data_IF_521842752562
#
_entry.id   IF_521842752562
#
_cell.length_a   1.000
_cell.length_b   1.000
_cell.length_c   1.000
_cell.angle_alpha   90.00
_cell.angle_beta   90.00
_cell.angle_gamma   90.00
#
_symmetry.space_group_name_H-M   'P 1'
#
loop_
_entity.id
_entity.type
_entity.pdbx_description
1 polymer ?
#
# COMPACT_ATOMS: atom_id res chain seq x y z
N UNK A 1 -20.76 19.41 13.44
CA UNK A 1 -20.25 19.99 12.55
C UNK A 1 -20.40 18.95 11.25
N UNK A 2 -21.25 19.79 10.22
CA UNK A 2 -21.36 19.21 8.93
C UNK A 2 -20.69 19.08 7.89
N UNK A 3 -20.56 18.31 7.25
CA UNK A 3 -19.73 17.63 6.39
C UNK A 3 -20.24 17.25 5.21
N UNK A 4 -20.56 17.39 3.65
CA UNK A 4 -20.44 16.96 2.73
C UNK A 4 -20.74 15.29 2.59
N UNK A 5 -18.90 14.76 2.94
CA UNK A 5 -18.49 13.65 2.60
C UNK A 5 -17.55 13.50 3.94
N UNK A 6 -17.38 12.11 4.65
CA UNK A 6 -17.46 12.01 5.79
C UNK A 6 -16.22 10.51 5.47
N UNK A 7 -15.04 10.53 5.55
CA UNK A 7 -14.33 9.31 5.64
C UNK A 7 -13.79 8.85 6.48
N UNK A 8 -14.34 7.67 7.18
CA UNK A 8 -13.51 7.04 8.48
C UNK A 8 -12.25 6.07 7.53
N UNK A 9 -11.26 6.20 7.95
CA UNK A 9 -9.86 6.01 7.71
C UNK A 9 -9.06 6.34 6.97
N UNK A 10 -7.64 7.10 7.57
CA UNK A 10 -6.62 7.49 7.09
C UNK A 10 -5.16 6.75 6.28
N UNK A 11 -5.53 5.29 5.78
CA UNK A 11 -5.17 4.50 5.17
C UNK A 11 -5.06 4.95 3.74
N UNK A 12 -4.64 4.54 2.60
CA UNK A 12 -4.30 4.63 0.98
C UNK A 12 -5.37 4.89 0.60
N UNK A 13 -6.67 3.63 0.64
CA UNK A 13 -8.10 3.78 0.09
C UNK A 13 -8.83 5.41 0.82
N UNK A 14 -8.83 5.33 1.90
CA UNK A 14 -9.29 6.83 2.41
C UNK A 14 -8.92 7.56 2.49
N UNK A 15 -7.60 7.66 2.45
CA UNK A 15 -7.14 9.18 1.74
C UNK A 15 -7.41 9.22 -0.05
N UNK A 16 -7.19 8.34 -0.54
CA UNK A 16 -7.80 8.36 -1.79
C UNK A 16 -8.75 8.57 -2.27
N UNK A 17 -10.16 8.35 -1.28
CA UNK A 17 -11.40 8.17 -1.40
C UNK A 17 -11.51 10.39 -1.01
N UNK A 18 -10.98 10.46 -0.12
CA UNK A 18 -11.01 12.19 0.35
C UNK A 18 -10.92 13.05 -0.68
N UNK A 19 -9.72 12.62 -1.42
CA UNK A 19 -9.14 13.41 -3.02
C UNK A 19 -10.00 13.32 -3.54
N UNK A 20 -10.79 12.34 -4.31
CA UNK A 20 -11.86 12.05 -5.17
C UNK A 20 -13.05 13.03 -4.77
N UNK A 21 -13.80 12.49 -3.35
CA UNK A 21 -14.53 13.39 -3.02
C UNK A 21 -14.43 15.39 -3.46
N UNK A 22 -13.16 15.52 -3.22
CA UNK A 22 -13.14 17.06 -2.63
C UNK A 22 -12.69 17.42 -4.41
N UNK A 23 -12.63 16.57 -5.36
CA UNK A 23 -12.30 17.24 -6.59
C UNK A 23 -13.91 17.66 -6.97
N UNK A 24 -14.90 16.72 -6.44
CA UNK A 24 -16.38 17.25 -6.64
C UNK A 24 -17.04 18.22 -6.00
N UNK A 25 -15.50 19.38 -5.48
CA UNK A 25 -16.25 20.60 -4.72
C UNK A 25 -16.81 20.62 -3.41
N UNK A 26 -16.82 19.18 -3.00
CA UNK A 26 -17.52 18.44 -1.46
C UNK A 26 -16.16 19.13 -0.14
N UNK A 27 -17.29 19.63 0.83
CA UNK A 27 -16.25 19.61 1.85
C UNK A 27 -15.96 18.28 2.83
N UNK A 28 -14.96 17.90 2.78
CA UNK A 28 -14.61 16.92 2.72
C UNK A 28 -14.04 16.62 4.44
N UNK A 29 -14.26 15.76 5.31
CA UNK A 29 -13.60 15.68 6.61
C UNK A 29 -12.84 14.10 6.00
N UNK A 30 -11.32 13.59 6.59
CA UNK A 30 -10.98 12.29 6.99
C UNK A 30 -11.12 12.20 8.79
N UNK A 31 -11.68 11.11 9.12
CA UNK A 31 -11.47 10.96 10.27
C UNK A 31 -10.87 9.71 10.99
N UNK A 32 -9.63 9.38 11.41
CA UNK A 32 -8.89 7.56 12.03
C UNK A 32 -8.32 8.20 13.17
N UNK A 33 -8.00 6.59 13.48
CA UNK A 33 -7.32 6.10 14.89
C UNK A 33 -5.63 6.61 14.00
N UNK A 34 -5.77 6.37 13.32
CA UNK A 34 -4.20 6.37 13.12
C UNK A 34 -3.78 6.32 11.42
N UNK A 35 -2.64 6.09 11.54
CA UNK A 35 -1.92 6.62 9.55
C UNK A 35 -2.55 5.22 8.75
N UNK A 36 -2.93 4.04 9.74
CA UNK A 36 -2.91 2.79 8.68
C UNK A 36 -2.13 1.76 8.47
N UNK A 37 -2.07 0.96 7.55
CA UNK A 37 -1.23 -0.11 7.49
C UNK A 37 -0.15 0.47 6.09
N UNK A 38 -0.33 2.23 5.56
CA UNK A 38 0.70 2.19 4.45
C UNK A 38 1.66 2.57 5.33
N UNK A 39 2.49 2.57 6.52
CA UNK A 39 3.50 3.02 6.97
C UNK A 39 4.14 1.54 7.02
N UNK A 40 3.60 0.26 6.93
CA UNK A 40 4.32 -0.88 7.03
C UNK A 40 4.12 -1.78 4.98
N UNK A 41 3.68 -1.05 4.76
CA UNK A 41 3.76 -1.27 2.97
C UNK A 41 5.15 -1.01 2.37
N UNK A 42 5.33 -1.46 1.37
CA UNK A 42 6.52 -1.80 0.97
C UNK A 42 6.49 -0.42 -0.06
N UNK A 43 5.92 0.36 -0.41
CA UNK A 43 5.74 1.16 -1.31
C UNK A 43 5.72 0.99 -2.82
N UNK A 44 4.99 -0.08 -3.18
CA UNK A 44 5.01 -0.63 -4.51
C UNK A 44 3.65 -0.58 -4.30
N UNK A 45 3.03 -0.28 -5.69
CA UNK A 45 1.49 -1.06 -5.83
C UNK A 45 1.27 -2.04 -6.92
N UNK A 46 0.53 -3.01 -6.19
CA UNK A 46 0.32 -4.42 -6.72
C UNK A 46 -0.59 -4.18 -7.25
N UNK A 47 -0.95 -4.55 -8.74
CA UNK A 47 -3.20 -4.24 -8.83
C UNK A 47 -2.91 -6.01 -9.03
N UNK A 48 -2.36 -6.94 -10.14
CA UNK A 48 -2.46 -8.18 -9.53
C UNK A 48 -1.08 -8.95 -10.44
N UNK A 49 -0.56 -9.66 -9.54
CA UNK A 49 0.49 -10.26 -9.52
C UNK A 49 0.54 -12.17 -10.06
N UNK A 50 -0.48 -12.48 -9.73
CA UNK A 50 -0.89 -13.96 -9.82
C UNK A 50 -2.15 -14.25 -10.00
N UNK A 51 -2.76 -15.11 -11.29
CA UNK A 51 -3.99 -15.17 -11.18
C UNK A 51 -4.13 -16.27 -12.32
N UNK A 52 -4.39 -17.93 -12.25
CA UNK A 52 -4.88 -18.29 -10.93
C UNK A 52 -3.86 -17.91 -9.59
N UNK A 53 -4.02 -17.63 -8.29
CA UNK A 53 -3.41 -17.73 -7.08
C UNK A 53 -2.46 -19.09 -7.03
N UNK A 54 -2.60 -19.65 -8.06
CA UNK A 54 -1.88 -21.30 -7.61
C UNK A 54 -0.86 -21.41 -8.57
N UNK A 55 -1.25 -20.92 -9.85
CA UNK A 55 -0.10 -20.32 -10.72
C UNK A 55 1.37 -19.71 -9.76
N UNK A 56 2.19 -20.47 -10.05
CA UNK A 56 3.90 -19.98 -9.76
C UNK A 56 4.68 -18.79 -10.78
N UNK A 57 3.72 -18.77 -11.95
CA UNK A 57 4.74 -17.54 -12.67
C UNK A 57 3.45 -16.85 -13.03
N UNK A 58 4.90 -15.63 -12.31
CA UNK A 58 4.14 -14.34 -12.28
C UNK A 58 3.23 -13.57 -13.70
N UNK A 59 2.27 -12.87 -13.42
CA UNK A 59 1.64 -12.47 -14.97
C UNK A 59 2.08 -11.42 -15.55
N UNK A 60 2.25 -11.26 -16.79
CA UNK A 60 3.15 -10.21 -17.67
C UNK A 60 2.47 -9.38 -17.23
N UNK A 61 1.15 -9.10 -18.06
CA UNK A 61 -0.07 -7.98 -17.72
C UNK A 61 -1.42 -8.21 -16.87
N UNK A 62 -0.96 -7.16 -15.94
CA UNK A 62 -2.22 -6.69 -14.80
C UNK A 62 -3.09 -6.76 -15.35
N UNK A 63 -3.37 -6.14 -16.33
CA UNK A 63 -4.34 -5.17 -17.40
C UNK A 63 -5.46 -6.91 -17.79
N UNK A 64 -4.54 -7.75 -18.40
CA UNK A 64 -4.93 -9.14 -18.88
C UNK A 64 -5.94 -9.91 -17.75
N UNK A 65 -4.83 -9.86 -16.87
CA UNK A 65 -5.29 -10.48 -15.79
C UNK A 65 -6.59 -10.29 -14.83
N UNK A 66 -6.35 -8.76 -14.70
CA UNK A 66 -7.61 -8.29 -14.07
C UNK A 66 -8.98 -8.75 -15.12
N UNK A 67 -9.24 -8.28 -16.23
CA UNK A 67 -10.13 -8.61 -17.37
C UNK A 67 -10.68 -10.00 -17.41
N UNK A 68 -9.72 -11.13 -17.19
CA UNK A 68 -9.59 -12.30 -16.71
C UNK A 68 -10.36 -12.75 -15.51
N UNK A 69 -9.80 -12.19 -14.31
CA UNK A 69 -10.49 -12.44 -13.38
C UNK A 69 -11.54 -11.41 -12.82
N UNK A 70 -11.78 -10.58 -13.42
CA UNK A 70 -13.48 -9.79 -13.34
C UNK A 70 -14.75 -10.94 -14.20
N UNK A 71 -14.26 -11.54 -14.94
CA UNK A 71 -15.34 -12.51 -15.99
C UNK A 71 -15.14 -13.83 -15.62
N UNK A 72 -14.17 -14.14 -14.43
CA UNK A 72 -14.20 -15.23 -13.67
C UNK A 72 -15.29 -15.42 -12.34
N UNK A 73 -14.32 -14.06 -11.66
CA UNK A 73 -15.33 -13.58 -10.30
C UNK A 73 -15.57 -12.71 -10.55
N UNK A 74 -17.06 -12.49 -10.13
CA UNK A 74 -17.83 -11.60 -10.05
C UNK A 74 -18.19 -11.08 -8.88
N UNK A 75 -17.61 -12.24 -7.55
CA UNK A 75 -17.71 -11.50 -6.46
C UNK A 75 -15.78 -10.44 -6.13
N UNK A 76 -14.92 -11.05 -6.67
CA UNK A 76 -14.10 -10.10 -6.41
C UNK A 76 -13.92 -8.61 -6.41
N UNK A 77 -13.10 -7.58 -5.73
CA UNK A 77 -13.75 -6.42 -5.63
C UNK A 77 -13.30 -5.63 -7.08
N UNK A 78 -12.16 -6.21 -7.92
CA UNK A 78 -12.28 -5.76 -9.45
C UNK A 78 -13.22 -5.59 -10.09
N UNK A 79 -14.32 -6.67 -10.03
CA UNK A 79 -15.70 -6.69 -10.97
C UNK A 79 -16.47 -5.64 -10.51
N UNK A 80 -16.51 -4.99 -8.65
CA UNK A 80 -17.47 -3.98 -8.33
C UNK A 80 -16.62 -2.57 -8.95
N UNK A 81 -15.47 -2.92 -8.58
CA UNK A 81 -14.38 -1.33 -9.32
C UNK A 81 -14.93 -0.83 -10.43
N UNK A 82 -14.65 -2.19 -11.65
CA UNK A 82 -14.66 -1.98 -12.52
C UNK A 82 -13.24 -1.76 -13.45
N UNK A 83 -12.57 -1.72 -14.57
CA UNK A 83 -11.38 -2.04 -15.10
C UNK A 83 -11.08 0.02 -15.20
N UNK A 84 -12.13 0.54 -15.92
CA UNK A 84 -12.02 1.86 -15.70
C UNK A 84 -12.15 2.49 -14.81
N UNK A 85 -12.70 2.47 -13.96
CA UNK A 85 -12.04 3.06 -12.28
C UNK A 85 -11.29 2.35 -11.77
N UNK A 86 -10.11 1.57 -12.13
CA UNK A 86 -9.09 1.37 -11.87
C UNK A 86 -7.84 2.12 -12.66
N UNK A 87 -7.98 2.30 -13.94
CA UNK A 87 -7.37 2.91 -14.64
C UNK A 87 -6.93 4.31 -14.56
N UNK A 88 -8.56 4.91 -14.07
CA UNK A 88 -8.53 6.22 -13.42
C UNK A 88 -8.08 6.66 -12.08
N UNK A 89 -8.12 5.98 -11.53
CA UNK A 89 -8.19 5.76 -9.83
C UNK A 89 -6.34 5.83 -10.49
N UNK A 90 -5.90 4.83 -10.95
CA UNK A 90 -3.84 4.52 -10.69
C UNK A 90 -3.77 6.33 -11.29
N UNK A 91 -4.34 6.53 -12.60
CA UNK A 91 -3.71 8.15 -13.48
C UNK A 91 -3.77 8.99 -11.72
N UNK A 92 -5.24 8.99 -11.65
CA UNK A 92 -5.27 9.85 -10.43
C UNK A 92 -4.07 9.99 -9.09
N UNK A 93 -4.21 8.42 -8.76
CA UNK A 93 -3.19 8.23 -7.56
C UNK A 93 -1.74 9.21 -8.01
N UNK A 94 -0.97 8.78 -9.27
CA UNK A 94 -0.02 9.46 -9.64
C UNK A 94 0.30 10.78 -9.46
N UNK A 95 -1.05 11.53 -10.14
CA UNK A 95 -0.89 12.76 -10.22
C UNK A 95 -1.11 13.43 -8.85
N UNK A 96 -1.66 13.02 -8.23
CA UNK A 96 -1.71 13.26 -6.71
C UNK A 96 -0.40 13.15 -5.95
N UNK A 97 0.62 12.65 -6.06
CA UNK A 97 1.70 12.01 -5.26
C UNK A 97 2.88 12.60 -5.78
N UNK A 98 2.51 12.79 -7.48
CA UNK A 98 3.68 13.64 -7.82
C UNK A 98 3.57 15.03 -7.70
N UNK A 99 2.66 15.60 -7.72
CA UNK A 99 2.35 16.85 -7.09
C UNK A 99 3.48 17.53 -5.55
N UNK A 100 2.92 16.48 -4.90
CA UNK A 100 3.84 16.24 -3.00
C UNK A 100 5.70 15.80 -3.77
N UNK A 101 5.95 15.68 -4.99
CA UNK A 101 7.84 15.62 -5.43
C UNK A 101 7.85 14.16 -5.29
N UNK A 102 6.45 12.78 -5.10
CA UNK A 102 6.75 11.36 -5.32
C UNK A 102 6.22 11.16 -6.29
N UNK A 103 7.26 10.50 -7.31
CA UNK A 103 7.08 10.16 -8.66
C UNK A 103 7.05 8.69 -8.64
N UNK A 104 5.68 8.13 -9.34
CA UNK A 104 5.33 6.33 -9.78
C UNK A 104 5.66 6.34 -10.84
N UNK A 105 6.18 5.40 -11.06
CA UNK A 105 6.16 4.56 -12.60
C UNK A 105 5.57 3.26 -12.75
N UNK A 106 5.26 2.96 -14.07
CA UNK A 106 4.70 1.55 -14.05
C UNK A 106 3.34 2.12 -15.30
N UNK A 107 2.81 0.60 -15.20
CA UNK A 107 1.51 0.59 -16.11
C UNK A 107 0.78 -0.36 -16.17
N UNK A 108 -0.39 -0.68 -15.87
CA UNK A 108 -1.60 -2.18 -16.07
C UNK A 108 -0.93 -2.90 -17.13
N UNK A 109 -0.01 -2.45 -18.07
CA UNK A 109 -0.01 -3.55 -19.02
C UNK A 109 1.49 -4.60 -19.14
N UNK A 110 2.02 -3.98 -17.35
CA UNK A 110 3.54 -4.79 -17.08
C UNK A 110 3.61 -4.93 -15.90
N UNK A 111 3.75 -5.83 -15.18
CA UNK A 111 4.57 -6.21 -14.17
C UNK A 111 6.43 -5.93 -14.28
N UNK A 112 6.35 -5.41 -13.08
CA UNK A 112 8.07 -4.92 -12.78
C UNK A 112 8.16 -6.49 -12.16
N UNK A 113 9.85 -6.88 -12.33
CA UNK A 113 9.92 -7.94 -10.89
C UNK A 113 10.90 -7.11 -10.25
N UNK A 114 10.28 -6.87 -9.20
CA UNK A 114 11.19 -6.16 -7.86
C UNK A 114 11.77 -7.31 -6.72
N UNK A 115 12.85 -6.89 -6.20
CA UNK A 115 13.51 -7.51 -5.34
C UNK A 115 13.07 -6.86 -3.93
N UNK A 116 12.66 -8.07 -2.98
CA UNK A 116 11.60 -7.49 -1.44
C UNK A 116 13.13 -7.44 -0.43
N UNK A 117 12.95 -7.17 0.40
CA UNK A 117 13.47 -7.28 1.82
C UNK A 117 14.36 -8.45 2.46
N UNK A 118 13.54 -9.56 1.78
CA UNK A 118 14.50 -10.36 2.23
C UNK A 118 14.89 -11.38 0.86
N UNK A 119 15.15 -11.03 -0.18
CA UNK A 119 15.73 -11.25 -1.36
C UNK A 119 14.97 -12.49 -2.16
N UNK A 120 13.75 -12.14 -2.22
CA UNK A 120 12.59 -12.55 -3.02
C UNK A 120 12.37 -11.75 -3.88
N UNK A 121 11.91 -12.19 -4.94
CA UNK A 121 11.40 -11.55 -6.33
C UNK A 121 9.88 -11.71 -6.17
N UNK A 122 9.23 -10.57 -6.24
CA UNK A 122 7.61 -9.97 -6.35
C UNK A 122 7.10 -9.31 -8.09
N UNK A 123 5.96 -9.83 -8.18
CA UNK A 123 5.41 -9.29 -9.06
C UNK A 123 4.58 -7.38 -8.73
N UNK A 124 5.37 -6.56 -9.44
CA UNK A 124 4.31 -5.63 -9.08
C UNK A 124 4.35 -4.15 -10.23
N UNK A 125 2.93 -3.42 -10.28
CA UNK A 125 2.54 -3.16 -11.55
C UNK A 125 3.13 -1.62 -11.55
N UNK A 126 3.31 -0.64 -10.24
CA UNK A 126 3.41 0.53 -9.95
C UNK A 126 4.99 0.40 -8.72
N UNK A 127 5.92 1.34 -8.81
CA UNK A 127 7.11 1.51 -7.80
C UNK A 127 7.03 3.04 -8.16
N UNK A 128 7.85 3.37 -6.63
CA UNK A 128 8.34 4.62 -7.00
C UNK A 128 9.53 4.54 -8.21
N UNK A 129 10.32 6.13 -8.35
CA UNK A 129 11.11 6.29 -9.49
C UNK A 129 12.63 5.72 -9.04
N UNK A 130 12.69 5.67 -7.58
CA UNK A 130 13.88 5.19 -6.70
C UNK A 130 14.21 3.50 -6.91
N UNK A 131 13.11 2.96 -6.65
CA UNK A 131 13.08 1.26 -7.72
C UNK A 131 12.86 0.78 -8.82
N UNK A 132 12.60 1.79 -9.46
CA UNK A 132 13.01 0.88 -11.35
C UNK A 132 13.69 0.41 -11.77
N UNK A 133 14.72 1.12 -11.46
CA UNK A 133 16.46 0.08 -11.69
C UNK A 133 16.26 -1.09 -11.02
N UNK A 134 15.34 -1.70 -10.41
CA UNK A 134 15.54 -2.97 -9.79
C UNK A 134 14.77 -4.15 -10.16
N UNK A 135 14.32 -3.89 -11.70
CA UNK A 135 13.60 -4.88 -11.99
C UNK A 135 14.66 -6.04 -12.38
N UNK A 136 14.62 -7.30 -11.81
CA UNK A 136 15.51 -8.44 -11.90
C UNK A 136 15.73 -9.12 -13.31
N UNK A 137 14.95 -8.46 -14.43
CA UNK A 137 15.08 -8.92 -15.97
C UNK A 137 16.13 -7.97 -16.61
N UNK A 138 16.33 -7.15 -15.84
CA UNK A 138 17.64 -5.93 -16.13
C UNK A 138 18.73 -7.11 -16.52
N UNK A 139 19.81 -6.89 -17.30
CA UNK A 139 20.73 -7.95 -17.57
C UNK A 139 22.42 -7.63 -16.90
N UNK A 140 22.00 -6.26 -16.49
CA UNK A 140 23.52 -5.84 -15.87
C UNK A 140 23.63 -6.46 -13.88
N UNK A 141 24.67 -6.81 -13.45
CA UNK A 141 25.00 -7.61 -12.31
C UNK A 141 24.70 -6.54 -11.30
N UNK A 142 24.41 -6.70 -10.21
CA UNK A 142 24.00 -6.04 -9.15
C UNK A 142 24.68 -5.79 -7.55
N UNK A 143 24.97 -4.97 -7.51
CA UNK A 143 25.76 -4.35 -5.91
C UNK A 143 24.79 -4.76 -5.26
N UNK A 144 24.34 -5.21 -3.92
CA UNK A 144 23.88 -4.90 -2.75
C UNK A 144 24.19 -4.10 -1.75
N UNK A 145 24.67 -2.95 -1.63
CA UNK A 145 25.41 -2.25 -0.71
C UNK A 145 24.39 -2.01 0.69
N UNK A 146 25.01 -2.19 1.67
CA UNK A 146 24.21 -2.01 3.08
C UNK A 146 25.11 -1.05 4.40
N UNK A 147 24.76 -1.01 5.07
CA UNK A 147 25.24 -0.27 6.10
C UNK A 147 25.57 -1.10 8.11
N UNK A 148 26.62 -0.80 8.04
CA UNK A 148 26.92 -1.98 9.43
C UNK A 148 26.12 -1.16 10.23
N UNK A 149 25.53 -1.92 11.34
CA UNK A 149 24.41 -1.38 12.48
C UNK A 149 22.80 -1.04 12.25
N UNK A 150 23.03 -0.88 10.42
CA UNK A 150 21.01 -1.00 9.64
C UNK A 150 20.69 -2.15 10.38
N UNK A 151 19.68 -1.63 10.75
CA UNK A 151 18.55 -3.21 11.68
C UNK A 151 17.97 -3.61 10.07
N UNK A 152 17.71 -5.11 10.36
CA UNK A 152 16.48 -6.00 9.64
C UNK A 152 17.19 -5.38 8.27
N UNK A 153 18.45 -5.17 7.34
CA UNK A 153 18.83 -5.42 5.96
C UNK A 153 20.20 -6.01 6.01
N UNK A 154 20.13 -7.25 5.50
CA UNK A 154 21.39 -8.04 5.36
C UNK A 154 21.73 -8.42 3.78
N UNK A 155 22.44 -7.60 3.31
CA UNK A 155 23.56 -7.60 1.91
C UNK A 155 23.44 -8.80 1.20
N UNK A 156 24.67 -9.94 2.19
CA UNK A 156 24.76 -11.17 1.56
C UNK A 156 23.68 -12.30 1.57
N UNK A 157 22.71 -12.02 2.45
CA UNK A 157 21.74 -13.14 2.70
C UNK A 157 20.75 -12.48 1.75
N UNK A 158 20.32 -11.56 1.12
CA UNK A 158 19.72 -10.96 0.22
C UNK A 158 20.08 -11.48 -1.16
N UNK A 159 21.65 -11.08 -1.19
CA UNK A 159 21.99 -11.88 -2.92
C UNK A 159 21.98 -13.32 -2.71
N UNK A 160 22.19 -14.07 -1.75
CA UNK A 160 22.28 -15.25 -1.77
C UNK A 160 20.50 -15.54 -2.17
N UNK A 161 19.33 -15.33 -1.43
CA UNK A 161 18.01 -15.24 -1.69
C UNK A 161 17.61 -15.33 -2.97
N UNK A 162 18.44 -13.83 -3.73
CA UNK A 162 17.90 -13.73 -5.02
C UNK A 162 18.57 -15.02 -6.15
N UNK A 163 20.12 -14.67 -6.23
CA UNK A 163 20.78 -15.80 -6.51
C UNK A 163 20.14 -17.21 -6.79
N UNK A 164 19.15 -17.72 -5.29
CA UNK A 164 18.46 -18.76 -5.56
C UNK A 164 17.03 -18.99 -5.86
N UNK A 165 16.63 -17.81 -6.02
CA UNK A 165 15.30 -17.46 -6.69
C UNK A 165 15.37 -17.90 -7.89
N UNK A 166 13.77 -18.68 -8.12
CA UNK A 166 13.50 -19.40 -9.49
C UNK A 166 12.25 -18.57 -10.25
N UNK A 167 12.52 -18.07 -10.75
CA UNK A 167 11.00 -17.40 -11.67
C UNK A 167 10.85 -17.88 -13.25
N UNK A 168 9.95 -18.05 -13.36
CA UNK A 168 9.81 -18.88 -14.46
C UNK A 168 10.09 -18.26 -15.89
N UNK A 169 11.12 -19.22 -16.64
CA UNK A 169 11.27 -18.07 -18.02
C UNK A 169 12.80 -17.19 -17.86
N UNK A 170 12.90 -16.70 -16.59
CA UNK A 170 13.48 -15.64 -16.31
C UNK A 170 15.25 -15.65 -16.20
N UNK A 171 16.15 -15.37 -16.69
CA UNK A 171 17.21 -15.28 -16.10
C UNK A 171 17.74 -13.98 -15.08
N UNK A 172 18.17 -14.51 -13.79
CA UNK A 172 18.25 -13.79 -12.95
C UNK A 172 19.87 -13.06 -13.02
N UNK A 173 19.97 -11.57 -13.38
CA UNK A 173 21.58 -11.35 -12.80
C UNK A 173 22.31 -11.89 -11.83
N UNK A 174 23.44 -11.73 -11.88
CA UNK A 174 24.73 -11.73 -10.71
C UNK A 174 24.48 -10.71 -9.84
N UNK A 175 24.20 -11.24 -8.49
CA UNK A 175 23.92 -10.39 -7.21
C UNK A 175 25.11 -10.14 -6.06
N UNK A 176 25.72 -9.81 -5.81
CA UNK A 176 26.79 -9.70 -4.52
C UNK A 176 26.52 -8.86 -3.19
N UNK A 177 26.67 -9.11 -2.21
CA UNK A 177 25.97 -8.19 -0.79
C UNK A 177 27.39 -7.50 -0.49
N UNK A 178 27.56 -6.23 -0.19
CA UNK A 178 28.71 -5.96 0.80
C UNK A 178 28.07 -4.83 1.89
N UNK A 179 28.84 -4.97 2.99
CA UNK A 179 28.77 -3.51 4.12
C UNK A 179 29.63 -2.26 3.69
N UNK A 180 29.12 -1.40 3.38
CA UNK A 180 30.18 -0.24 3.13
C UNK A 180 30.43 0.42 4.49
N UNK A 181 31.92 1.10 4.13
CA UNK A 181 32.58 1.56 5.14
C UNK A 181 32.23 3.09 5.23
N UNK A 182 31.30 2.92 6.31
CA UNK A 182 30.53 4.03 6.48
C UNK A 182 29.72 4.18 8.19
N UNK A 183 30.13 5.14 9.10
CA UNK A 183 29.49 5.33 10.09
C UNK A 183 28.36 5.82 9.79
N UNK A 184 27.27 5.48 10.09
CA UNK A 184 25.60 6.14 10.32
C UNK A 184 25.62 6.41 11.74
N UNK A 185 26.55 6.34 12.49
CA UNK A 185 26.33 6.77 14.18
C UNK A 185 24.99 5.82 14.63
N UNK A 186 25.32 4.84 14.02
CA UNK A 186 24.71 3.35 14.97
C UNK A 186 25.38 2.96 16.00
N UNK A 187 24.21 3.02 17.37
CA UNK A 187 24.81 2.34 18.67
C UNK A 187 24.29 1.07 18.47
N UNK A 188 24.96 0.54 19.97
CA UNK A 188 25.13 -1.16 19.92
C UNK A 188 23.52 -1.41 19.91
N UNK A 189 22.38 -1.03 19.85
CA UNK A 189 21.17 -0.96 19.42
C UNK A 189 20.77 -1.47 18.13
N UNK A 190 21.63 -0.91 17.31
CA UNK A 190 21.31 -0.49 15.91
C UNK A 190 20.79 0.59 15.54
N UNK A 191 20.66 0.99 14.10
CA UNK A 191 20.07 2.36 13.34
C UNK A 191 18.66 1.57 12.77
N UNK A 192 17.41 2.26 12.81
CA UNK A 192 16.04 1.80 12.28
C UNK A 192 16.70 2.60 10.64
N UNK A 193 15.81 1.75 9.48
CA UNK A 193 15.69 2.50 8.67
C UNK A 193 14.96 3.90 8.61
N UNK A 194 14.06 3.87 9.43
CA UNK A 194 13.42 5.99 9.28
C UNK A 194 14.48 6.61 10.02
N UNK A 195 15.41 6.21 10.96
CA UNK A 195 16.50 6.93 11.36
C UNK A 195 17.22 7.17 10.32
N UNK A 196 17.81 6.52 10.10
CA UNK A 196 18.20 6.52 8.59
C UNK A 196 18.47 6.92 7.42
N UNK A 197 17.07 7.25 7.16
CA UNK A 197 16.74 8.16 6.36
C UNK A 197 16.60 9.30 6.41
N UNK A 198 16.47 10.00 7.87
CA UNK A 198 16.28 11.41 8.00
C UNK A 198 18.13 11.95 7.97
N UNK A 199 18.96 10.76 8.43
CA UNK A 199 20.31 11.42 8.12
C UNK A 199 21.07 11.23 6.82
N UNK A 200 19.96 10.34 6.08
CA UNK A 200 20.32 10.70 4.17
C UNK A 200 20.14 11.72 3.82
N UNK A 201 19.49 12.75 4.26
CA UNK A 201 19.07 13.93 3.89
C UNK A 201 19.91 14.89 4.28
N UNK A 202 21.14 14.68 4.59
CA UNK A 202 21.89 15.73 5.30
C UNK A 202 23.37 15.73 4.83
N UNK A 203 24.41 16.63 3.82
CA UNK A 203 25.30 16.57 2.47
C UNK A 203 26.24 16.07 2.92
N UNK A 204 26.65 15.87 4.27
CA UNK A 204 27.66 15.02 4.43
C UNK A 204 28.08 13.81 4.26
N UNK A 205 26.66 13.03 5.03
CA UNK A 205 26.43 12.01 5.09
C UNK A 205 26.11 11.05 3.37
N UNK A 206 25.54 12.18 2.17
CA UNK A 206 25.18 12.04 1.13
C UNK A 206 26.42 11.79 0.22
N UNK A 207 27.14 12.87 0.43
CA UNK A 207 28.83 12.58 0.33
C UNK A 207 29.86 11.37 0.91
N UNK A 208 29.38 11.02 1.76
CA UNK A 208 30.31 9.69 2.64
C UNK A 208 29.80 8.67 1.78
N UNK A 209 28.41 8.60 1.48
CA UNK A 209 27.75 6.98 1.06
C UNK A 209 28.09 7.16 -0.30
N UNK A 210 28.66 8.34 -1.32
CA UNK A 210 28.45 8.09 -2.66
C UNK A 210 30.29 8.05 -2.82
N UNK A 211 30.87 8.77 -2.08
CA UNK A 211 32.37 7.95 -2.11
C UNK A 211 32.33 6.84 -2.05
N UNK A 212 31.56 6.11 -0.77
CA UNK A 212 31.84 4.70 -0.13
C UNK A 212 31.60 3.39 -1.96
N UNK A 213 30.69 4.19 -2.41
CA UNK A 213 29.67 3.47 -3.42
C UNK A 213 30.79 3.49 -4.48
N UNK A 214 31.05 5.03 -4.94
CA UNK A 214 31.85 4.78 -6.31
C UNK A 214 33.03 3.95 -5.51
N UNK A 215 33.50 3.88 -5.06
CA UNK A 215 34.65 2.53 -4.90
C UNK A 215 34.48 1.24 -4.82
N UNK A 216 33.35 1.18 -4.36
CA UNK A 216 33.13 -0.72 -4.24
C UNK A 216 32.31 -1.12 -5.62
N UNK A 217 31.54 0.03 -6.84
CA UNK A 217 30.88 -0.69 -7.52
C UNK A 217 31.91 -0.76 -9.02
N UNK A 218 31.99 -1.84 -9.57
CA UNK A 218 32.33 -2.11 -10.63
C UNK A 218 31.99 -1.78 -11.80
N UNK A 219 32.24 -1.78 -13.46
CA UNK A 219 31.68 -1.48 -14.55
C UNK A 219 30.62 -2.46 -14.91
N UNK A 220 29.70 -1.36 -14.64
CA UNK A 220 28.43 -2.18 -15.54
C UNK A 220 27.34 -2.32 -14.48
N UNK A 221 27.81 -2.53 -13.36
CA UNK A 221 27.08 -3.49 -12.21
C UNK A 221 26.14 -1.92 -11.44
N UNK A 222 24.87 -2.25 -11.08
CA UNK A 222 23.61 -0.97 -10.57
C UNK A 222 23.67 -1.29 -9.46
N UNK A 223 23.42 -0.59 -8.38
CA UNK A 223 23.41 -0.56 -7.01
C UNK A 223 22.06 -0.82 -6.26
N UNK A 224 22.03 -1.73 -5.49
CA UNK A 224 21.00 -2.16 -4.93
C UNK A 224 21.06 -1.29 -3.46
N UNK A 225 20.29 -0.33 -3.08
CA UNK A 225 20.40 0.61 -1.52
C UNK A 225 19.14 0.07 -0.79
N UNK A 226 19.26 0.01 0.20
CA UNK A 226 17.92 -0.44 1.65
C UNK A 226 16.93 1.08 1.54
N UNK A 227 15.92 0.98 1.41
CA UNK A 227 15.15 2.22 1.01
C UNK A 227 15.64 3.23 2.34
N UNK A 228 16.22 4.03 1.91
CA UNK A 228 16.74 5.05 3.40
C UNK A 228 16.92 6.19 2.68
N UNK A 229 16.74 6.42 1.53
CA UNK A 229 17.21 8.07 0.41
C UNK A 229 16.56 8.90 1.15
N UNK A 230 15.66 9.49 2.14
CA UNK A 230 15.39 10.60 2.39
C UNK A 230 13.99 10.01 2.81
N UNK A 231 13.31 11.16 3.43
CA UNK A 231 11.81 11.39 3.92
C UNK A 231 10.85 12.20 3.09
N UNK A 232 11.68 13.68 2.74
CA UNK A 232 11.25 14.76 2.34
C UNK A 232 12.06 14.86 0.98
N UNK A 233 13.08 15.07 0.72
CA UNK A 233 13.95 14.92 -0.45
C UNK A 233 14.28 13.99 -0.80
N UNK A 234 13.82 12.59 -0.87
CA UNK A 234 14.24 11.15 -1.26
C UNK A 234 14.34 11.19 -2.67
N UNK A 235 13.80 12.24 -3.59
CA UNK A 235 14.28 11.68 -5.31
C UNK A 235 15.58 12.65 -5.39
N UNK A 236 15.47 13.96 -4.63
CA UNK A 236 17.06 14.82 -4.53
C UNK A 236 18.32 14.05 -3.89
N UNK A 237 18.15 13.28 -3.10
CA UNK A 237 19.14 12.49 -2.13
C UNK A 237 19.51 10.95 -3.27
N UNK A 238 18.65 10.28 -3.74
CA UNK A 238 18.79 9.55 -4.85
C UNK A 238 19.35 9.86 -6.26
N UNK A 239 19.07 11.03 -6.67
CA UNK A 239 20.02 11.75 -7.80
C UNK A 239 21.35 12.14 -7.98
N UNK A 240 21.53 12.49 -6.35
CA UNK A 240 22.95 13.11 -5.45
C UNK A 240 23.97 11.38 -5.57
N UNK A 241 22.82 10.58 -4.95
CA UNK A 241 23.90 9.60 -4.96
C UNK A 241 24.15 8.58 -6.63
N UNK A 242 23.30 8.54 -7.42
CA UNK A 242 23.32 8.19 -8.73
C UNK A 242 24.26 8.80 -9.41
N UNK A 243 24.67 10.22 -9.53
CA UNK A 243 25.64 10.99 -9.66
C UNK A 243 27.14 10.93 -9.38
N UNK A 244 27.06 10.42 -7.82
CA UNK A 244 28.53 10.67 -7.37
C UNK A 244 28.79 8.98 -7.46
N UNK A 245 27.85 7.74 -7.63
CA UNK A 245 28.49 6.71 -7.68
C UNK A 245 28.78 6.30 -9.42
N UNK A 246 28.64 7.13 -10.25
CA UNK A 246 28.30 6.79 -11.71
C UNK A 246 28.03 5.53 -12.39
N UNK A 247 27.17 5.29 -11.57
CA UNK A 247 25.97 3.99 -12.02
C UNK A 247 24.89 4.34 -11.50
N UNK A 248 23.61 3.57 -12.23
CA UNK A 248 22.38 3.42 -11.64
C UNK A 248 21.95 2.62 -10.49
N UNK A 249 21.15 3.12 -9.11
CA UNK A 249 20.87 3.05 -8.60
C UNK A 249 19.85 2.96 -8.49
N UNK A 250 19.14 2.08 -7.00
CA UNK A 250 17.58 1.20 -6.64
C UNK A 250 17.75 1.19 -5.50
N UNK A 251 16.51 2.18 -4.70
CA UNK A 251 16.70 1.31 -3.31
C UNK A 251 15.57 0.07 -3.78
N UNK A 252 15.89 -0.93 -2.09
CA UNK A 252 14.86 -2.02 -2.11
C UNK A 252 13.83 -1.75 -0.74
N UNK A 253 12.94 -2.47 -1.01
CA UNK A 253 12.14 -1.95 0.42
C UNK A 253 13.01 -2.80 1.63
N UNK A 254 12.73 -2.11 2.96
CA UNK A 254 13.58 -2.81 4.32
C UNK A 254 12.06 -3.38 4.56
N UNK A 255 12.47 -4.23 5.80
CA UNK A 255 11.40 -4.51 6.56
C UNK A 255 10.67 -3.79 7.57
N UNK A 256 9.31 -3.35 7.87
CA UNK A 256 8.61 -2.83 8.43
C UNK A 256 9.40 -2.26 9.94
N UNK A 257 9.32 -0.83 10.41
CA UNK A 257 8.87 0.16 9.58
C UNK A 257 9.22 0.31 8.05
N UNK A 258 8.77 0.66 7.22
CA UNK A 258 8.71 1.41 5.66
C UNK A 258 9.00 2.92 5.61
N UNK A 259 10.19 3.04 4.93
CA UNK A 259 10.30 4.23 4.34
C UNK A 259 9.65 4.85 3.24
N UNK A 260 9.22 3.84 2.28
CA UNK A 260 8.58 4.15 0.83
C UNK A 260 7.38 4.43 1.52
N UNK A 261 6.82 3.42 2.22
CA UNK A 261 4.95 3.63 2.79
C UNK A 261 4.79 4.85 3.24
N UNK A 262 5.79 5.24 4.49
CA UNK A 262 5.69 6.36 5.28
C UNK A 262 5.50 7.91 4.23
N UNK A 263 6.97 7.47 3.43
CA UNK A 263 7.36 8.72 2.60
C UNK A 263 6.08 9.15 1.60
N UNK A 264 5.13 7.50 1.32
CA UNK A 264 3.89 8.12 0.49
C UNK A 264 2.65 8.72 1.65
N UNK A 265 2.76 8.20 2.41
CA UNK A 265 1.62 8.37 3.48
C UNK A 265 2.03 10.14 3.54
N UNK A 266 2.73 10.18 3.79
CA UNK A 266 3.28 11.98 4.11
C UNK A 266 2.90 12.63 2.20
N UNK A 267 3.20 12.07 1.69
CA UNK A 267 2.87 13.04 0.37
C UNK A 267 1.40 13.11 -0.12
N UNK A 268 0.35 12.00 0.22
CA UNK A 268 -1.07 11.96 0.24
C UNK A 268 -0.96 12.99 1.90
N UNK A 269 -0.65 12.62 2.75
CA UNK A 269 -1.46 13.98 3.44
C UNK A 269 -1.55 14.99 3.24
N UNK A 270 0.18 15.53 2.61
CA UNK A 270 0.05 17.16 2.18
C UNK A 270 -0.74 17.15 1.31
N UNK A 271 -0.92 16.75 0.28
CA UNK A 271 -1.88 16.37 -0.76
C UNK A 271 -3.46 16.93 0.02
N UNK A 272 -4.06 15.75 0.57
CA UNK A 272 -4.94 15.97 1.24
C UNK A 272 -5.20 17.57 2.12
N UNK A 273 -4.07 18.00 2.56
CA UNK A 273 -4.30 19.21 3.70
C UNK A 273 -4.49 20.49 2.61
N UNK A 274 -3.26 20.18 1.59
CA UNK A 274 -3.06 21.21 0.67
C UNK A 274 -4.89 20.89 -0.49
N UNK A 275 -5.67 20.46 -0.04
CA UNK A 275 -6.92 20.06 -0.91
C UNK A 275 -8.22 20.93 -0.61
N UNK A 276 -7.46 21.31 0.97
CA UNK A 276 -8.55 21.90 1.79
C UNK A 276 -9.13 20.62 2.89
N UNK A 277 -8.94 19.56 2.43
CA UNK A 277 -9.60 18.43 2.96
C UNK A 277 -9.24 18.36 4.81
N UNK A 278 -10.09 18.69 5.55
CA UNK A 278 -9.84 18.36 7.47
C UNK A 278 -9.69 16.77 7.52
N UNK A 279 -7.98 16.84 8.21
CA UNK A 279 -7.84 15.39 8.72
C UNK A 279 -7.86 15.32 10.35
N UNK A 280 -8.53 14.60 10.72
CA UNK A 280 -8.23 14.10 11.73
C UNK A 280 -7.75 12.70 12.25
N UNK A 281 -6.53 12.72 13.36
CA UNK A 281 -5.87 11.61 13.55
C UNK A 281 -5.68 11.64 14.80
N UNK A 282 -5.42 10.14 15.63
CA UNK A 282 -6.17 9.94 16.86
C UNK A 282 -7.59 10.14 17.66
N UNK A 283 -8.72 10.00 16.71
CA UNK A 283 -9.98 9.67 17.07
C UNK A 283 -10.61 8.10 16.71
N UNK A 284 -11.22 7.80 17.89
CA UNK A 284 -11.78 7.12 17.26
C UNK A 284 -13.40 7.65 17.24
N UNK A 285 -13.75 6.36 15.98
CA UNK A 285 -15.44 7.10 15.39
C UNK A 285 -16.12 5.95 15.78
N UNK A 286 -17.20 6.08 16.35
CA UNK A 286 -18.57 5.45 16.89
C UNK A 286 -19.62 5.18 17.08
N UNK A 287 -20.98 4.90 17.66
CA UNK A 287 -22.23 5.45 17.72
C UNK A 287 -22.84 6.07 16.45
N UNK A 288 -22.97 5.13 15.32
CA UNK A 288 -23.69 6.04 13.79
C UNK A 288 -25.09 6.02 14.09
N UNK A 289 -25.32 7.39 13.67
CA UNK A 289 -27.02 7.63 13.94
C UNK A 289 -27.24 7.56 12.43
N UNK A 290 -28.28 6.51 12.57
CA UNK A 290 -29.01 5.74 11.50
C UNK A 290 -30.71 6.20 11.88
N UNK A 291 -31.44 6.80 10.25
CA UNK A 291 -32.79 7.06 10.23
C UNK A 291 -33.35 6.48 8.79
N UNK A 292 -34.22 6.00 8.57
CA UNK A 292 -34.40 5.34 7.33
C UNK A 292 -33.61 5.03 6.24
N UNK A 293 -32.83 3.97 6.59
CA UNK A 293 -31.41 3.80 5.81
C UNK A 293 -30.51 4.39 5.27
N UNK A 294 -30.42 5.68 6.27
CA UNK A 294 -29.47 6.79 6.01
C UNK A 294 -28.80 6.75 7.15
N UNK A 295 -27.35 6.87 6.97
CA UNK A 295 -26.14 7.70 8.21
C UNK A 295 -26.59 9.22 8.50
N UNK A 296 -26.82 9.57 9.26
CA UNK A 296 -27.03 11.10 9.46
C UNK A 296 -25.55 11.23 10.53
N UNK A 297 -25.44 10.97 10.98
CA UNK A 297 -24.12 11.49 12.18
C UNK A 297 -23.36 10.05 12.08
N UNK A 298 -22.42 10.52 13.37
CA UNK A 298 -21.19 9.88 13.68
C UNK A 298 -20.98 10.63 14.84
N UNK A 299 -20.05 9.66 16.22
CA UNK A 299 -19.76 9.89 17.00
C UNK A 299 -17.99 9.71 16.97
N UNK A 300 -17.08 11.01 17.47
CA UNK A 300 -15.70 10.73 17.30
C UNK A 300 -15.37 11.10 18.91
N UNK A 301 -14.43 10.57 19.13
CA UNK A 301 -14.05 10.38 20.52
C UNK A 301 -12.35 10.59 20.37
N UNK A 302 -12.00 11.32 21.26
CA UNK A 302 -11.08 11.16 21.49
C UNK A 302 -10.34 11.39 23.35
N UNK A 303 -9.91 10.38 24.16
CA UNK A 303 -9.80 10.55 25.24
C UNK A 303 -11.36 10.37 25.33
N UNK A 304 -11.98 11.39 26.96
CA UNK A 304 -12.83 11.58 27.35
C UNK A 304 -13.74 12.80 26.18
N UNK A 305 -12.81 13.23 25.57
CA UNK A 305 -13.59 14.15 24.17
C UNK A 305 -14.85 13.33 23.45
N UNK A 306 -15.77 13.64 23.19
CA UNK A 306 -16.71 13.02 22.36
C UNK A 306 -17.57 14.42 21.26
N UNK A 307 -17.25 14.32 20.06
CA UNK A 307 -17.97 15.10 19.43
C UNK A 307 -19.03 14.83 18.03
N UNK A 308 -20.04 15.22 18.00
CA UNK A 308 -20.83 14.53 17.01
C UNK A 308 -20.32 15.41 15.55
N UNK A 309 -20.02 14.61 14.44
CA UNK A 309 -20.17 15.06 13.21
C UNK A 309 -21.59 14.64 11.85
N UNK A 310 -21.99 15.33 11.65
CA UNK A 310 -22.71 15.01 10.77
C UNK A 310 -22.09 14.85 9.32
N UNK A 311 -22.50 13.93 8.29
CA UNK A 311 -22.63 13.82 6.94
C UNK A 311 -23.49 13.82 6.14
N UNK A 312 -23.84 14.12 4.96
CA UNK A 312 -24.46 13.43 3.39
C UNK A 312 -23.87 12.37 2.86
N UNK A 313 -22.56 12.04 2.90
CA UNK A 313 -22.24 10.73 2.71
C UNK A 313 -20.89 10.17 3.43
N UNK A 314 -21.02 9.19 3.54
CA UNK A 314 -20.25 8.23 4.35
C UNK A 314 -18.96 7.24 3.62
N UNK A 315 -17.63 7.64 3.82
CA UNK A 315 -17.47 6.09 3.04
C UNK A 315 -16.22 5.23 4.18
N UNK A 316 -16.43 4.13 4.30
CA UNK A 316 -15.73 3.10 5.24
C UNK A 316 -14.27 3.02 4.55
N UNK A 317 -13.40 3.36 5.09
CA UNK A 317 -11.97 2.90 4.67
C UNK A 317 -11.35 2.54 6.06
N UNK A 318 -12.00 1.43 7.20
CA UNK A 318 -10.91 1.20 8.05
C UNK A 318 -9.86 -0.24 8.10
N UNK A 319 -10.21 -0.52 6.75
CA UNK A 319 -8.75 -1.48 6.43
C UNK A 319 -9.71 -2.74 7.37
N UNK A 320 -8.94 -3.94 6.00
CA UNK A 320 -9.26 -5.66 6.83
C UNK A 320 -8.70 -5.55 8.66
N UNK A 321 -8.30 -7.38 8.43
CA UNK A 321 -7.86 -7.40 9.94
C UNK A 321 -6.72 -6.39 10.60
N UNK A 322 -6.05 -6.65 9.83
CA UNK A 322 -4.37 -5.94 9.95
C UNK A 322 -4.97 -4.42 10.73
N UNK A 323 -5.71 -3.58 9.73
CA UNK A 323 -6.50 -2.45 9.97
C UNK A 323 -7.88 -2.07 10.94
N UNK A 324 -7.80 -3.64 11.70
CA UNK A 324 -9.47 -3.09 12.53
C UNK A 324 -10.11 -2.96 12.14
N UNK A 325 -10.54 -2.58 10.97
CA UNK A 325 -11.84 -2.44 10.05
C UNK A 325 -12.91 -3.50 10.30
N UNK A 326 -12.33 -4.74 10.33
CA UNK A 326 -12.82 -6.03 10.72
C UNK A 326 -12.30 -6.49 11.95
N UNK A 327 -12.98 -6.93 12.85
CA UNK A 327 -12.34 -7.40 14.13
C UNK A 327 -12.81 -9.04 14.55
N UNK A 328 -11.86 -9.77 15.06
CA UNK A 328 -12.04 -11.29 14.93
C UNK A 328 -12.59 -11.58 16.64
N UNK A 329 -13.01 -12.37 17.46
CA UNK A 329 -12.62 -12.80 18.44
C UNK A 329 -12.89 -14.58 18.33
N UNK A 330 -13.16 -15.33 19.40
CA UNK A 330 -12.80 -16.34 19.25
C UNK A 330 -14.52 -17.02 18.85
N UNK A 331 -15.25 -16.20 18.63
CA UNK A 331 -16.97 -17.03 17.93
C UNK A 331 -17.29 -15.94 17.43
N UNK A 332 -16.80 -14.85 16.60
CA UNK A 332 -17.31 -14.03 15.77
C UNK A 332 -16.65 -13.34 14.83
N UNK A 333 -17.00 -12.77 13.82
CA UNK A 333 -16.22 -11.73 13.03
C UNK A 333 -16.74 -10.70 12.94
N UNK A 334 -16.51 -9.23 12.65
CA UNK A 334 -17.49 -8.26 13.10
C UNK A 334 -16.76 -7.22 12.16
N UNK A 335 -17.79 -5.92 11.65
CA UNK A 335 -17.82 -4.40 11.63
C UNK A 335 -17.71 -3.86 12.72
N UNK A 336 -16.64 -3.04 13.06
CA UNK A 336 -16.79 -2.82 15.13
C UNK A 336 -17.59 -1.44 15.10
N UNK A 337 -18.09 -0.67 13.45
CA UNK A 337 -18.61 0.85 13.34
C UNK A 337 -20.10 0.93 13.48
N UNK A 338 -20.54 -0.04 12.39
CA UNK A 338 -21.96 0.30 11.86
C UNK A 338 -22.51 -1.18 12.06
N UNK A 339 -21.92 -1.80 12.12
CA UNK A 339 -22.31 -3.43 12.35
C UNK A 339 -22.61 -4.40 11.05
N UNK A 340 -21.59 -3.84 10.27
CA UNK A 340 -22.47 -4.31 8.45
C UNK A 340 -22.12 -5.93 8.70
N UNK A 341 -22.78 -7.11 7.71
CA UNK A 341 -22.63 -7.92 7.69
C UNK A 341 -20.81 -8.55 7.13
N UNK A 342 -20.51 -9.09 8.02
CA UNK A 342 -18.80 -9.61 7.33
C UNK A 342 -18.86 -11.37 6.63
N UNK A 343 -18.25 -10.72 5.05
CA UNK A 343 -18.25 -12.33 4.49
C UNK A 343 -17.10 -12.68 5.03
N UNK A 344 -17.25 -13.83 4.95
CA UNK A 344 -15.67 -15.02 5.55
C UNK A 344 -16.25 -16.13 6.65
N UNK A 345 -15.28 -17.09 6.46
CA UNK A 345 -15.49 -18.31 7.66
C UNK A 345 -15.69 -17.46 9.14
N UNK A 346 -17.01 -17.62 9.93
CA UNK A 346 -17.03 -17.51 11.10
C UNK A 346 -16.99 -18.25 12.21
N UNK A 347 -16.45 -19.47 11.84
CA UNK A 347 -15.97 -20.11 12.75
C UNK A 347 -14.15 -19.95 12.49
N UNK A 348 -13.48 -20.10 14.56
CA UNK A 348 -12.05 -19.81 13.80
C UNK A 348 -11.88 -21.46 13.61
N UNK A 349 -12.09 -22.57 13.47
CA UNK A 349 -11.57 -24.02 12.86
C UNK A 349 -11.33 -23.64 11.19
N UNK A 350 -12.04 -22.53 10.71
CA UNK A 350 -11.78 -22.56 8.94
C UNK A 350 -11.57 -21.66 8.80
N UNK A 351 -10.76 -20.40 9.48
CA UNK A 351 -9.57 -19.95 9.07
C UNK A 351 -8.51 -19.92 8.55
N UNK A 352 -7.96 -21.24 9.09
CA UNK A 352 -6.80 -21.54 8.20
C UNK A 352 -7.03 -22.93 7.82
N UNK A 353 -6.32 -23.73 6.75
CA UNK A 353 -5.99 -25.04 6.26
C UNK A 353 -4.83 -25.36 6.79
N UNK A 354 -4.50 -26.64 6.82
CA UNK A 354 -3.33 -27.29 7.46
C UNK A 354 -2.14 -26.87 7.20
N UNK A 355 -2.31 -26.54 6.13
CA UNK A 355 -0.85 -25.93 5.36
C UNK A 355 -0.57 -24.66 5.87
N UNK A 356 0.57 -24.30 6.28
CA UNK A 356 1.12 -22.85 6.55
C UNK A 356 1.73 -22.36 5.33
N UNK A 357 1.70 -23.04 4.45
CA UNK A 357 2.04 -21.96 3.21
C UNK A 357 0.90 -22.87 2.29
N UNK A 358 -0.14 -22.82 2.26
CA UNK A 358 -1.22 -23.36 1.40
C UNK A 358 -0.90 -23.18 0.23
N UNK A 359 -1.13 -23.48 -0.79
CA UNK A 359 -0.73 -22.93 -2.24
C UNK A 359 -2.65 -21.87 -2.80
N UNK A 360 -3.21 -22.34 -2.00
CA UNK A 360 -4.95 -22.00 -2.39
C UNK A 360 -5.01 -20.62 -1.31
N UNK A 361 -4.39 -20.24 -0.46
CA UNK A 361 -4.18 -19.18 0.47
C UNK A 361 -5.03 -19.59 1.59
N UNK A 362 -5.63 -18.81 2.46
CA UNK A 362 -6.20 -19.17 4.13
C UNK A 362 -7.74 -18.54 3.67
N UNK A 363 -8.72 -18.88 4.26
CA UNK A 363 -9.98 -18.40 3.68
C UNK A 363 -10.31 -17.17 4.74
N UNK A 364 -9.29 -17.03 5.76
CA UNK A 364 -9.35 -15.88 6.59
C UNK A 364 -8.80 -14.31 5.56
N UNK A 365 -7.83 -14.77 4.96
CA UNK A 365 -7.53 -13.43 4.20
C UNK A 365 -8.50 -12.81 2.93
N UNK A 366 -9.57 -13.73 2.79
CA UNK A 366 -10.55 -12.98 1.65
C UNK A 366 -11.65 -12.31 2.71
N UNK A 367 -11.71 -12.35 4.29
CA UNK A 367 -13.00 -11.95 5.01
C UNK A 367 -12.72 -10.20 4.90
N UNK A 368 -14.73 -9.91 4.74
CA UNK A 368 -14.65 -8.60 4.60
C UNK A 368 -15.66 -8.32 4.17
N UNK A 369 -16.24 -6.80 3.97
CA UNK A 369 -17.43 -6.44 3.19
C UNK A 369 -17.74 -6.83 1.95
N UNK A 370 -19.33 -7.34 1.88
CA UNK A 370 -19.56 -7.36 0.42
C UNK A 370 -20.38 -6.25 -0.12
N UNK A 371 -20.47 -5.68 -1.16
CA UNK A 371 -20.51 -4.65 -1.56
C UNK A 371 -21.03 -4.43 -3.17
N UNK A 372 -22.06 -3.60 -3.66
CA UNK A 372 -22.94 -3.61 -4.46
C UNK A 372 -21.82 -2.75 -5.81
N UNK A 373 -22.14 -2.63 -7.05
CA UNK A 373 -21.33 -2.09 -8.01
C UNK A 373 -21.45 -0.41 -7.84
N UNK A 374 -22.01 0.12 -6.57
CA UNK A 374 -21.58 1.43 -6.27
C UNK A 374 -20.97 1.39 -5.04
N UNK A 375 -20.39 0.34 -4.17
CA UNK A 375 -19.32 0.04 -3.36
C UNK A 375 -20.45 0.31 -1.92
N UNK A 376 -21.50 0.11 -2.02
CA UNK A 376 -22.57 -0.15 -0.39
C UNK A 376 -22.21 -1.54 -0.11
N UNK A 377 -21.82 -1.31 1.35
CA UNK A 377 -22.47 -2.84 2.02
C UNK A 377 -23.62 -2.77 1.50
N UNK A 378 -23.50 -4.85 1.64
CA UNK A 378 -25.11 -5.09 1.25
C UNK A 378 -25.39 -6.23 2.14
N UNK A 379 -26.61 -6.49 2.65
CA UNK A 379 -26.73 -7.61 3.45
C UNK A 379 -26.90 -8.93 2.68
N UNK A 380 -27.47 -9.69 3.63
CA UNK A 380 -27.83 -11.32 3.18
C UNK A 380 -28.68 -11.08 2.00
N UNK A 381 -28.97 -10.43 1.47
CA UNK A 381 -30.21 -10.23 0.26
C UNK A 381 -29.90 -9.51 -0.45
N UNK A 382 -28.06 -9.09 -0.77
CA UNK A 382 -28.06 -8.18 -2.07
C UNK A 382 -28.37 -6.85 -1.27
N UNK A 383 -29.19 -6.53 -0.43
CA UNK A 383 -29.19 -5.07 -0.63
C UNK A 383 -28.45 -4.12 0.36
N UNK A 384 -28.28 -2.77 -0.18
CA UNK A 384 -27.74 -1.60 0.52
C UNK A 384 -28.13 -1.64 1.76
N UNK A 385 -26.99 -2.14 3.12
CA UNK A 385 -27.56 -1.67 4.54
C UNK A 385 -27.45 -0.21 4.55
N UNK A 386 -27.15 0.71 3.86
CA UNK A 386 -27.25 1.79 3.77
C UNK A 386 -26.98 2.40 3.06
N UNK A 387 -27.76 3.93 2.22
CA UNK A 387 -27.90 3.95 0.95
C UNK A 387 -26.65 5.07 0.75
N UNK A 388 -26.26 5.73 1.52
CA UNK A 388 -25.07 7.05 2.09
C UNK A 388 -23.79 6.22 2.59
N UNK A 389 -23.54 4.73 2.59
CA UNK A 389 -22.22 4.85 3.18
C UNK A 389 -21.66 3.83 1.99
N UNK A 390 -20.24 4.26 2.07
CA UNK A 390 -19.48 3.14 0.71
C UNK A 390 -18.66 2.49 1.70
N UNK A 391 -17.95 1.80 1.10
CA UNK A 391 -16.86 0.83 1.57
C UNK A 391 -15.55 0.69 0.50
N UNK A 392 -14.54 0.85 1.37
CA UNK A 392 -13.31 0.91 0.20
C UNK A 392 -12.17 0.16 0.86
N UNK A 393 -11.08 -0.42 0.18
CA UNK A 393 -9.71 -0.84 0.39
C UNK A 393 -10.19 -2.37 1.01
N UNK A 394 -8.93 -2.54 1.91
CA UNK A 394 -8.59 -3.71 2.49
C UNK A 394 -9.60 -4.72 2.99
N UNK A 395 -10.89 -3.53 3.59
CA UNK A 395 -12.31 -4.29 4.20
C UNK A 395 -12.68 -5.22 3.61
N UNK A 396 -12.93 -4.78 1.83
CA UNK A 396 -13.81 -5.75 0.98
C UNK A 396 -13.35 -7.24 1.30
N UNK A 397 -14.42 -7.72 1.21
CA UNK A 397 -14.30 -9.28 0.57
C UNK A 397 -14.00 -9.41 -0.68
N UNK A 398 -13.50 -11.48 -0.40
CA UNK A 398 -13.15 -11.91 -1.73
C UNK A 398 -11.95 -12.15 -2.83
N UNK A 399 -11.41 -11.15 -2.12
CA UNK A 399 -9.63 -11.59 -2.41
C UNK A 399 -8.73 -11.76 -1.40
N UNK A 400 -7.41 -12.25 -1.72
CA UNK A 400 -6.50 -12.54 -1.16
C UNK A 400 -5.23 -11.73 -1.52
N UNK A 401 -4.95 -10.20 -0.83
CA UNK A 401 -4.42 -9.09 -1.23
C UNK A 401 -2.81 -9.74 -1.66
N UNK A 402 -2.30 -11.05 -0.57
CA UNK A 402 -1.10 -11.51 -0.03
C UNK A 402 -0.83 -12.80 -1.16
N UNK A 403 -1.71 -13.43 -1.81
CA UNK A 403 -1.44 -14.07 -2.95
C UNK A 403 -1.35 -13.43 -4.28
N UNK A 404 -2.22 -12.66 -4.49
CA UNK A 404 -2.96 -12.15 -6.00
C UNK A 404 -2.08 -11.25 -6.12
N UNK A 405 -1.42 -10.40 -4.98
CA UNK A 405 -0.80 -8.85 -5.05
C UNK A 405 -1.23 -8.48 -5.54
N UNK A 406 -2.71 -7.99 -5.24
CA UNK A 406 -4.00 -7.12 -6.01
C UNK A 406 -4.01 -5.79 -4.85
N UNK A 407 -3.38 -5.86 -3.47
CA UNK A 407 -4.17 -5.07 -2.20
C UNK A 407 -3.74 -3.61 -2.77
N UNK A 408 -3.03 -3.25 -3.18
CA UNK A 408 -2.24 -1.55 -3.86
C UNK A 408 -3.23 -1.06 -4.43
N UNK A 409 -3.51 -2.29 -5.71
CA UNK A 409 -4.82 -1.72 -6.60
C UNK A 409 -6.47 -1.28 -6.28
N UNK A 410 -6.83 -2.62 -5.68
CA UNK A 410 -7.96 -2.94 -5.15
C UNK A 410 -8.57 -1.44 -3.96
N UNK A 411 -6.81 -1.04 -3.30
CA UNK A 411 -6.92 0.30 -2.00
C UNK A 411 -7.57 1.36 -3.26
N UNK A 412 -6.38 1.43 -3.89
CA UNK A 412 -6.20 2.81 -4.81
C UNK A 412 -7.87 2.94 -5.67
N UNK A 413 -8.31 2.29 -6.46
CA UNK A 413 -9.17 2.22 -6.90
C UNK A 413 -10.71 2.04 -6.68
N UNK A 414 -10.67 1.32 -5.43
CA UNK A 414 -12.43 1.19 -4.64
C UNK A 414 -11.99 2.61 -4.11
N UNK A 415 -11.08 2.98 -3.35
CA UNK A 415 -10.93 4.48 -2.91
C UNK A 415 -11.50 5.98 -3.44
N UNK A 416 -10.81 5.55 -4.78
CA UNK A 416 -11.27 6.60 -5.89
C UNK A 416 -12.67 6.44 -6.45
N UNK A 417 -13.48 5.56 -6.64
CA UNK A 417 -14.84 5.11 -6.84
C UNK A 417 -15.43 5.77 -5.81
N UNK A 418 -15.66 5.19 -4.34
CA UNK A 418 -15.80 5.62 -3.29
C UNK A 418 -15.94 7.24 -3.36
N UNK A 419 -15.16 7.72 -3.05
CA UNK A 419 -14.76 9.20 -3.43
C UNK A 419 -16.22 9.83 -4.45
N UNK A 420 -16.06 9.28 -5.37
CA UNK A 420 -16.46 9.96 -6.89
C UNK A 420 -17.97 9.93 -6.36
N UNK A 421 -18.43 8.40 -5.95
CA UNK A 421 -20.23 8.49 -5.51
C UNK A 421 -20.49 8.95 -4.43
N UNK A 422 -19.59 9.41 -3.10
CA UNK A 422 -19.83 9.97 -2.12
C UNK A 422 -19.46 11.22 -2.44
N UNK A 423 -19.06 11.93 -3.67
CA UNK A 423 -19.59 13.14 -4.27
C UNK A 423 -20.44 13.43 -4.67
N UNK A 424 -21.16 12.72 -5.09
CA UNK A 424 -22.22 12.90 -6.29
C UNK A 424 -23.56 13.11 -5.35
N UNK A 425 -23.41 12.73 -4.03
CA UNK A 425 -24.63 12.52 -3.33
C UNK A 425 -24.86 14.07 -2.85
#
# INVERSE_FOLDING_TARGET
MKYDTVVIGAGLGGLMAALSAAERGKKTLVVSKGMGIITIFSGTIDILGYYPVQDSAPLSSPREGVERLIAEDPNHPYARVGLEALEEGMSFFQDAVAREGVTYVGSLDRNFLAPTAVGTVKPTAFLSKSMEAGDVREESDVLIAGFRGLKDFYPAYMAHNISTSRVSGISIPHFRGRILDVDIGADHSGMSALTLARKMEEDDMIQTVGRALFRQVRDGERVALPAVLGIRSGDDVFRRLEDMAGTRIFETPTLPPSVTGYRLYRALERRVRAAGIRLLIGYDVHDPEVARGRVGAVSISMGKKTKRIEGDAFVLATGGLVGRGVITDRKSTQEPIFGLPVTGPSKRSEWFTERFFDPAGHPINRIGLTVDDQLRPVDDTDKPVYKNLFACGAQLAGYDALREKSGGGVTIASGFKAGRLAGEL
#
